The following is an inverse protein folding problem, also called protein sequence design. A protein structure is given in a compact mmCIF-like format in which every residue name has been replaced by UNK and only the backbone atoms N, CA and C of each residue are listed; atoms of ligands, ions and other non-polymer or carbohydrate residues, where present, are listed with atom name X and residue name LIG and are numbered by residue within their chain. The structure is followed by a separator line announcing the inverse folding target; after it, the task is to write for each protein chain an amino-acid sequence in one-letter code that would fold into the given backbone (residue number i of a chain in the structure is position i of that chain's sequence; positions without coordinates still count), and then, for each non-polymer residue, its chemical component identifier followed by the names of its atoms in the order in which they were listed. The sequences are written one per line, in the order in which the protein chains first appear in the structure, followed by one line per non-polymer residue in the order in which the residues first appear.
data_IF_903993863439
#
_entry.id   IF_903993863439
#
_cell.length_a   1.000
_cell.length_b   1.000
_cell.length_c   1.000
_cell.angle_alpha   90.00
_cell.angle_beta   90.00
_cell.angle_gamma   90.00
#
_symmetry.space_group_name_H-M   'P 1'
#
loop_
_entity.id
_entity.type
_entity.pdbx_description
1 polymer ?
#
# COMPACT_ATOMS: atom_id res chain seq x y z
N UNK A 1 8.89 6.35 3.69
CA UNK A 1 9.94 6.52 4.23
C UNK A 1 9.43 6.22 5.61
N UNK A 2 10.55 4.70 6.40
CA UNK A 2 10.50 4.74 8.06
C UNK A 2 11.00 4.98 8.58
N UNK A 3 10.51 6.76 8.85
CA UNK A 3 11.48 7.72 9.43
C UNK A 3 11.41 7.25 11.27
N UNK A 4 12.02 6.22 11.78
CA UNK A 4 12.79 6.67 13.22
C UNK A 4 12.35 6.83 14.73
N UNK A 5 10.73 6.69 14.40
CA UNK A 5 10.12 6.97 15.76
C UNK A 5 8.50 5.87 15.46
N UNK A 6 8.27 5.31 14.10
CA UNK A 6 6.88 4.51 14.24
C UNK A 6 7.41 3.44 15.09
N UNK A 7 6.33 2.74 15.79
CA UNK A 7 6.07 1.50 16.54
C UNK A 7 6.52 0.46 14.78
N UNK A 8 7.37 -0.59 15.49
CA UNK A 8 7.59 -1.52 14.33
C UNK A 8 6.77 -2.42 14.26
N UNK A 9 5.48 -2.23 14.62
CA UNK A 9 4.48 -2.78 13.89
C UNK A 9 4.05 -1.71 12.35
N UNK A 10 4.27 -0.64 12.57
CA UNK A 10 3.41 0.11 11.37
C UNK A 10 4.69 0.16 9.98
N UNK A 11 5.55 -0.38 10.07
CA UNK A 11 6.34 -0.50 9.35
C UNK A 11 6.16 -1.56 8.83
N UNK A 12 5.87 -2.71 9.65
CA UNK A 12 5.69 -4.05 9.25
C UNK A 12 4.42 -4.26 8.42
N UNK A 13 3.58 -3.88 8.13
CA UNK A 13 2.20 -3.55 7.67
C UNK A 13 2.15 -2.49 6.71
N UNK A 14 3.44 -1.46 6.48
CA UNK A 14 3.30 -0.57 5.27
C UNK A 14 4.19 -2.04 4.72
N UNK A 15 5.32 -2.47 4.86
CA UNK A 15 5.93 -3.84 3.86
C UNK A 15 5.00 -4.89 3.45
N UNK A 16 4.41 -5.43 4.60
CA UNK A 16 3.16 -5.70 3.99
C UNK A 16 1.97 -5.80 3.19
N UNK A 17 1.50 -4.36 3.13
CA UNK A 17 0.33 -3.96 2.11
C UNK A 17 1.19 -4.03 0.65
N UNK A 18 2.41 -3.09 0.87
CA UNK A 18 3.32 -2.73 -0.57
C UNK A 18 3.39 -4.30 -1.00
N UNK A 19 4.12 -4.90 -0.34
CA UNK A 19 4.05 -6.31 -0.59
C UNK A 19 2.94 -7.58 -1.54
N UNK A 20 1.95 -7.06 -1.07
CA UNK A 20 0.30 -7.39 -1.25
C UNK A 20 0.17 -6.85 -2.47
N UNK A 21 -0.03 -5.45 -2.34
CA UNK A 21 0.00 -4.46 -3.98
C UNK A 21 0.74 -5.16 -4.94
N UNK A 22 1.81 -4.94 -4.96
CA UNK A 22 2.99 -5.94 -6.23
C UNK A 22 2.57 -7.05 -6.50
N UNK A 23 2.09 -7.80 -5.67
CA UNK A 23 1.65 -9.37 -5.84
C UNK A 23 -0.02 -9.50 -6.84
N UNK A 24 -0.73 -8.13 -6.52
CA UNK A 24 -1.95 -8.28 -7.22
C UNK A 24 -1.70 -7.62 -8.19
N UNK A 25 -1.09 -6.46 -8.53
CA UNK A 25 -1.14 -5.53 -9.49
C UNK A 25 0.54 -5.89 -10.32
N UNK A 26 1.09 -7.01 -10.73
CA UNK A 26 2.08 -7.62 -11.26
C UNK A 26 2.30 -7.28 -12.25
N UNK A 27 1.30 -6.70 -13.06
CA UNK A 27 1.16 -6.49 -14.73
C UNK A 27 0.50 -4.94 -14.79
N UNK A 28 -0.18 -4.35 -14.02
CA UNK A 28 -0.66 -3.20 -14.27
C UNK A 28 -0.16 -1.93 -13.66
N UNK A 29 0.01 -1.16 -14.43
CA UNK A 29 0.61 0.20 -14.02
C UNK A 29 -0.72 1.02 -12.80
N UNK A 30 -0.72 0.76 -11.23
CA UNK A 30 -1.32 1.38 -10.15
C UNK A 30 -0.92 2.54 -9.73
N UNK A 31 -1.50 3.29 -8.97
CA UNK A 31 -0.79 4.73 -8.58
C UNK A 31 -2.20 4.55 -6.96
N UNK A 32 -1.40 4.58 -5.84
CA UNK A 32 -1.71 4.41 -4.60
C UNK A 32 -2.40 5.74 -4.78
N UNK A 33 -3.91 6.10 -4.09
CA UNK A 33 -4.10 7.20 -3.77
C UNK A 33 -4.40 7.79 -2.46
N UNK A 34 -4.51 6.80 -1.30
CA UNK A 34 -4.98 6.81 -0.11
C UNK A 34 -4.70 5.98 0.88
N UNK A 35 -4.39 5.88 2.05
CA UNK A 35 -3.61 4.51 2.95
C UNK A 35 -4.55 5.13 3.94
N UNK A 36 -6.04 4.54 4.27
CA UNK A 36 -6.55 4.71 5.42
C UNK A 36 -5.99 3.93 6.79
N UNK A 37 -6.09 4.70 7.40
CA UNK A 37 -5.44 4.43 9.03
C UNK A 37 -5.74 3.98 10.04
N UNK A 38 -7.45 4.75 9.90
CA UNK A 38 -8.43 4.89 11.05
C UNK A 38 -9.76 4.20 11.19
N UNK A 39 -10.43 4.00 9.82
CA UNK A 39 -12.07 3.33 10.17
C UNK A 39 -11.77 1.84 9.37
N UNK A 40 -11.30 1.94 8.57
CA UNK A 40 -10.61 0.72 7.91
C UNK A 40 -9.10 0.60 7.23
N UNK A 41 -8.45 -0.73 7.85
CA UNK A 41 -7.03 -0.74 7.63
C UNK A 41 -7.15 -1.29 6.26
N UNK A 42 -6.93 -0.06 5.21
CA UNK A 42 -7.20 -0.22 3.82
C UNK A 42 -6.43 0.42 3.31
N UNK A 43 -6.35 0.48 2.04
CA UNK A 43 -5.76 1.36 0.72
C UNK A 43 -6.85 2.00 -0.37
N UNK A 44 -6.45 2.92 -1.01
CA UNK A 44 -7.62 2.82 -2.54
C UNK A 44 -6.18 3.17 -3.62
N UNK A 45 -6.44 2.20 -4.33
CA UNK A 45 -5.33 2.10 -5.77
C UNK A 45 -6.04 2.27 -6.66
N UNK A 46 -5.38 3.12 -8.08
CA UNK A 46 -6.60 3.39 -8.97
C UNK A 46 -5.41 2.47 -9.82
N UNK A 47 -6.40 1.88 -11.00
CA UNK A 47 -5.85 0.81 -12.04
C UNK A 47 -5.77 1.31 -13.44
N UNK A 48 -4.91 1.48 -13.89
CA UNK A 48 -4.72 1.73 -15.77
C UNK A 48 -4.76 0.30 -15.48
N UNK A 49 -5.66 -0.35 -16.50
CA UNK A 49 -5.40 -1.15 -17.68
C UNK A 49 -5.20 -0.48 -18.53
N UNK A 50 -3.18 -1.24 -18.88
CA UNK A 50 -2.60 -0.48 -19.97
C UNK A 50 -3.45 -1.26 -21.17
N UNK A 51 -4.18 -0.24 -22.11
CA UNK A 51 -4.42 -0.86 -22.89
C UNK A 51 -4.02 -1.76 -24.16
#
# INVERSE_FOLDING_TARGET
NCSRSDPHNTCYLIRFQDSLLKRTFKGEIYQKLYSYHYLINGFAVFLSPQQ
#
